data_IF_479285699608
#
_entry.id   IF_479285699608
#
_cell.length_a   1.000
_cell.length_b   1.000
_cell.length_c   1.000
_cell.angle_alpha   90.00
_cell.angle_beta   90.00
_cell.angle_gamma   90.00
#
_symmetry.space_group_name_H-M   'P 1'
#
loop_
_entity.id
_entity.type
_entity.pdbx_description
1 polymer ?
#
# COMPACT_ATOMS: atom_id res chain seq x y z
N UNK A 1 -17.81 -32.89 -13.83
CA UNK A 1 -17.95 -31.32 -13.53
C UNK A 1 -18.46 -30.48 -14.67
N UNK A 2 -19.21 -29.62 -14.20
CA UNK A 2 -20.11 -28.22 -14.47
C UNK A 2 -19.75 -27.17 -14.29
N UNK A 3 -19.37 -26.37 -15.18
CA UNK A 3 -17.98 -25.12 -14.72
C UNK A 3 -18.70 -24.35 -14.96
N UNK A 4 -19.64 -23.46 -13.76
CA UNK A 4 -20.20 -21.91 -14.17
C UNK A 4 -18.80 -20.22 -14.39
N UNK A 5 -18.59 -20.70 -12.88
CA UNK A 5 -16.50 -19.89 -13.66
C UNK A 5 -15.91 -20.10 -14.10
N UNK A 6 -16.35 -20.30 -15.55
CA UNK A 6 -15.96 -20.52 -16.74
C UNK A 6 -14.31 -19.45 -17.23
N UNK A 7 -14.63 -18.61 -16.93
CA UNK A 7 -13.90 -17.41 -17.39
C UNK A 7 -12.78 -17.42 -16.52
N UNK A 8 -11.49 -16.88 -16.46
CA UNK A 8 -10.29 -15.66 -15.82
C UNK A 8 -11.07 -14.22 -15.96
N UNK A 9 -10.40 -13.78 -14.93
CA UNK A 9 -11.49 -12.49 -14.06
C UNK A 9 -13.16 -12.30 -13.92
N UNK A 10 -13.85 -13.39 -13.85
CA UNK A 10 -14.95 -13.26 -13.86
C UNK A 10 -15.55 -12.99 -12.25
N UNK A 11 -16.12 -11.90 -12.03
CA UNK A 11 -16.59 -10.97 -10.99
C UNK A 11 -17.38 -12.69 -10.68
N UNK A 12 -17.46 -12.72 -9.05
CA UNK A 12 -18.08 -13.63 -8.31
C UNK A 12 -18.96 -13.08 -6.89
N UNK A 13 -20.08 -13.65 -6.60
CA UNK A 13 -20.47 -13.25 -5.03
C UNK A 13 -20.30 -14.09 -4.42
N UNK A 14 -20.15 -13.80 -3.02
CA UNK A 14 -20.65 -14.97 -2.11
C UNK A 14 -21.84 -15.61 -2.15
N UNK A 15 -21.46 -16.83 -2.63
CA UNK A 15 -22.97 -18.10 -2.50
C UNK A 15 -23.22 -18.19 -4.13
N UNK A 16 -22.35 -17.58 -5.29
CA UNK A 16 -22.59 -17.95 -6.50
C UNK A 16 -21.91 -19.04 -6.89
N UNK A 17 -22.83 -20.06 -7.57
CA UNK A 17 -22.67 -21.48 -7.97
C UNK A 17 -21.20 -20.90 -8.69
N UNK A 18 -20.00 -21.52 -8.47
CA UNK A 18 -19.02 -21.96 -9.32
C UNK A 18 -18.85 -23.19 -10.06
N UNK A 19 -19.07 -24.27 -9.92
CA UNK A 19 -18.93 -25.11 -10.14
C UNK A 19 -19.60 -26.60 -9.78
N UNK A 20 -20.49 -27.29 -10.73
CA UNK A 20 -21.10 -28.60 -10.37
C UNK A 20 -19.92 -29.85 -10.69
N UNK A 21 -19.43 -30.57 -9.35
CA UNK A 21 -18.94 -32.08 -9.29
C UNK A 21 -19.99 -33.70 -9.26
N UNK A 22 -19.79 -34.19 -9.90
CA UNK A 22 -20.50 -36.03 -9.50
C UNK A 22 -19.29 -36.00 -8.13
N UNK A 23 -19.54 -36.74 -7.47
CA UNK A 23 -19.21 -37.56 -6.48
C UNK A 23 -19.87 -38.90 -6.30
N UNK A 24 -19.50 -40.45 -6.60
CA UNK A 24 -20.03 -41.43 -5.96
C UNK A 24 -20.21 -41.34 -4.32
N UNK A 25 -18.96 -41.18 -3.46
CA UNK A 25 -19.06 -41.10 -2.33
C UNK A 25 -20.59 -40.22 -1.66
N UNK A 26 -20.23 -39.19 -2.11
CA UNK A 26 -21.21 -37.98 -1.89
C UNK A 26 -22.68 -38.43 -2.18
N UNK A 27 -22.95 -39.09 -3.22
CA UNK A 27 -24.33 -39.64 -3.51
C UNK A 27 -24.57 -40.95 -2.50
N UNK A 28 -23.98 -41.64 -2.52
CA UNK A 28 -24.24 -43.20 -1.33
C UNK A 28 -24.52 -42.84 -0.18
N UNK A 29 -23.49 -41.54 0.46
CA UNK A 29 -24.15 -40.98 1.81
C UNK A 29 -25.31 -39.78 1.66
N UNK A 30 -26.19 -39.53 0.61
CA UNK A 30 -26.96 -38.82 0.41
C UNK A 30 -28.38 -39.67 0.67
N UNK A 31 -27.96 -41.37 0.24
CA UNK A 31 -28.81 -42.63 -0.13
C UNK A 31 -28.98 -43.13 1.47
N UNK A 32 -28.13 -43.23 2.00
CA UNK A 32 -27.95 -43.66 3.62
C UNK A 32 -28.56 -42.06 4.26
N UNK A 33 -28.56 -41.26 4.17
CA UNK A 33 -28.78 -39.79 5.06
C UNK A 33 -30.27 -40.38 4.70
N UNK A 34 -31.32 -40.53 3.85
CA UNK A 34 -32.85 -40.98 3.44
C UNK A 34 -33.14 -42.14 4.03
N UNK A 35 -32.47 -42.65 3.86
CA UNK A 35 -33.11 -44.18 4.65
C UNK A 35 -32.81 -44.20 5.94
N UNK A 36 -31.87 -43.25 6.46
CA UNK A 36 -31.79 -43.21 7.75
C UNK A 36 -32.85 -42.01 8.87
N UNK A 37 -33.05 -40.99 8.02
CA UNK A 37 -33.68 -40.19 8.31
C UNK A 37 -35.63 -40.32 8.79
N UNK A 38 -35.77 -41.52 8.17
CA UNK A 38 -37.22 -42.35 8.56
C UNK A 38 -37.07 -43.71 10.11
N UNK A 39 -35.51 -43.96 10.07
CA UNK A 39 -35.43 -45.09 10.77
C UNK A 39 -34.56 -44.56 12.00
N UNK A 40 -33.83 -43.93 12.50
CA UNK A 40 -33.10 -43.43 13.28
C UNK A 40 -32.37 -42.17 13.39
N UNK A 41 -32.59 -41.53 14.44
CA UNK A 41 -32.14 -39.74 14.45
C UNK A 41 -30.91 -39.74 14.68
N UNK A 42 -29.93 -41.02 15.02
CA UNK A 42 -28.18 -40.79 15.56
C UNK A 42 -28.10 -41.21 14.27
N UNK A 43 -28.53 -42.67 13.63
CA UNK A 43 -27.74 -42.48 12.24
C UNK A 43 -27.94 -41.69 11.28
N UNK A 44 -28.96 -40.97 10.98
CA UNK A 44 -29.08 -39.51 10.89
C UNK A 44 -28.22 -38.66 11.31
N UNK A 45 -27.81 -38.22 11.75
CA UNK A 45 -26.62 -37.57 12.49
C UNK A 45 -25.34 -37.89 12.20
N UNK A 46 -24.77 -39.57 12.29
CA UNK A 46 -23.75 -39.63 11.95
C UNK A 46 -23.91 -39.69 10.23
N UNK A 47 -24.89 -39.55 9.10
CA UNK A 47 -24.36 -39.33 7.85
C UNK A 47 -24.41 -37.84 7.44
N UNK A 48 -24.88 -36.91 8.44
CA UNK A 48 -25.22 -35.49 8.18
C UNK A 48 -23.40 -35.36 8.42
N UNK A 49 -23.00 -35.54 9.69
CA UNK A 49 -21.64 -35.70 10.28
C UNK A 49 -20.66 -35.68 8.88
N UNK A 50 -20.58 -37.20 8.02
CA UNK A 50 -20.19 -37.56 7.00
C UNK A 50 -20.20 -36.68 5.94
N UNK A 51 -21.04 -36.03 5.69
CA UNK A 51 -20.97 -35.01 4.63
C UNK A 51 -20.12 -33.69 5.31
N UNK A 52 -20.31 -33.18 6.36
CA UNK A 52 -19.31 -32.48 6.75
C UNK A 52 -18.04 -32.74 6.73
N UNK A 53 -17.63 -33.81 7.29
CA UNK A 53 -16.25 -34.00 7.10
C UNK A 53 -15.76 -34.45 6.09
N UNK A 54 -16.63 -34.44 4.77
CA UNK A 54 -16.19 -33.89 3.63
C UNK A 54 -16.42 -32.62 2.59
N UNK A 55 -15.95 -31.78 3.75
CA UNK A 55 -16.29 -29.99 3.11
C UNK A 55 -17.24 -30.13 3.21
N UNK A 56 -18.58 -30.13 2.72
CA UNK A 56 -19.83 -29.73 1.84
C UNK A 56 -20.20 -28.28 2.50
N UNK A 57 -20.13 -27.39 1.77
CA UNK A 57 -20.89 -25.87 2.38
C UNK A 57 -22.42 -26.02 2.87
N UNK A 58 -22.33 -25.02 4.20
CA UNK A 58 -23.75 -25.00 4.53
C UNK A 58 -25.25 -25.13 3.23
N UNK A 59 -24.72 -23.94 1.78
CA UNK A 59 -25.82 -24.04 1.39
C UNK A 59 -26.01 -25.28 0.89
N UNK A 60 -25.36 -26.31 0.17
CA UNK A 60 -25.19 -27.15 -0.41
C UNK A 60 -25.81 -27.88 0.38
N UNK A 61 -25.31 -28.53 1.82
CA UNK A 61 -25.78 -29.44 2.84
C UNK A 61 -27.21 -29.10 3.18
N UNK A 62 -27.91 -27.86 3.20
CA UNK A 62 -29.32 -27.22 3.04
C UNK A 62 -30.09 -28.11 2.16
N UNK A 63 -29.46 -27.71 1.18
CA UNK A 63 -30.10 -28.55 -0.48
C UNK A 63 -30.33 -29.55 -0.50
N UNK A 64 -29.15 -30.25 0.08
CA UNK A 64 -28.96 -31.85 0.48
C UNK A 64 -30.12 -32.40 1.46
N UNK A 65 -30.38 -32.06 2.22
CA UNK A 65 -30.93 -32.25 3.37
C UNK A 65 -32.47 -31.81 3.03
N UNK A 66 -33.00 -31.09 2.60
CA UNK A 66 -34.33 -30.81 1.89
C UNK A 66 -34.84 -30.98 0.69
N UNK A 67 -33.82 -32.00 -0.01
CA UNK A 67 -34.27 -32.85 -1.56
C UNK A 67 -34.76 -34.18 -1.29
N UNK A 68 -35.69 -34.40 -1.85
CA UNK A 68 -36.97 -35.58 -2.00
C UNK A 68 -36.03 -36.32 -2.58
N UNK A 69 -35.51 -36.22 -3.63
CA UNK A 69 -34.12 -37.39 -4.02
C UNK A 69 -32.84 -37.06 -3.83
N UNK A 70 -31.91 -38.24 -4.18
CA UNK A 70 -30.62 -37.91 -4.15
C UNK A 70 -30.30 -37.03 -5.78
N UNK A 71 -28.90 -35.96 -4.92
CA UNK A 71 -28.46 -35.16 -6.08
C UNK A 71 -27.54 -35.92 -7.04
N UNK A 72 -27.62 -35.94 -7.70
CA UNK A 72 -26.14 -36.83 -8.70
C UNK A 72 -25.27 -35.85 -8.84
N UNK A 73 -25.22 -34.77 -8.87
CA UNK A 73 -24.36 -33.68 -8.53
C UNK A 73 -24.58 -32.56 -7.38
N UNK A 74 -23.21 -32.31 -7.22
CA UNK A 74 -23.26 -31.24 -5.90
C UNK A 74 -22.29 -29.89 -6.21
N UNK A 75 -23.12 -28.92 -5.87
CA UNK A 75 -22.49 -27.70 -6.20
C UNK A 75 -21.56 -26.89 -4.95
N UNK A 76 -20.52 -26.43 -5.74
CA UNK A 76 -19.40 -26.18 -5.08
C UNK A 76 -19.95 -24.05 -5.13
N UNK A 77 -19.60 -23.46 -3.94
CA UNK A 77 -20.24 -22.25 -4.04
C UNK A 77 -19.01 -21.17 -3.24
N UNK A 78 -19.43 -19.76 -4.39
CA UNK A 78 -17.97 -18.83 -3.80
C UNK A 78 -17.90 -18.47 -2.16
N UNK A 79 -17.26 -18.82 -1.22
CA UNK A 79 -16.91 -18.14 -0.10
C UNK A 79 -16.78 -16.57 -0.11
N UNK A 80 -16.43 -15.92 -1.08
CA UNK A 80 -15.80 -15.04 -1.12
C UNK A 80 -16.63 -14.12 -2.14
N UNK A 81 -16.95 -12.47 -1.99
CA UNK A 81 -17.27 -11.50 -3.19
C UNK A 81 -15.87 -11.40 -3.72
N UNK A 82 -15.46 -11.35 -5.07
CA UNK A 82 -14.16 -10.93 -5.68
C UNK A 82 -14.62 -11.51 -7.46
N UNK A 83 -12.76 -12.09 -7.66
CA UNK A 83 -12.69 -12.85 -8.94
C UNK A 83 -12.24 -13.88 -9.44
N UNK A 84 -12.48 -14.71 -9.94
CA UNK A 84 -11.80 -16.19 -10.35
C UNK A 84 -10.45 -15.09 -11.17
N UNK A 85 -9.17 -15.48 -10.50
CA UNK A 85 -8.15 -15.45 -10.43
C UNK A 85 -7.12 -16.04 -11.42
N UNK A 86 -7.77 -17.63 -11.27
CA UNK A 86 -6.74 -18.80 -12.03
C UNK A 86 -8.44 -19.92 -12.10
N UNK A 87 -8.08 -20.46 -13.08
CA UNK A 87 -8.87 -21.57 -13.42
C UNK A 87 -8.18 -22.96 -13.86
N UNK A 88 -7.96 -23.81 -12.93
CA UNK A 88 -7.32 -25.54 -13.51
C UNK A 88 -7.96 -26.26 -14.02
N UNK A 89 -9.37 -25.89 -14.03
CA UNK A 89 -10.11 -27.21 -14.83
C UNK A 89 -11.04 -26.81 -15.95
N UNK A 90 -11.36 -27.92 -16.67
CA UNK A 90 -12.20 -27.47 -17.60
C UNK A 90 -13.68 -28.14 -17.35
N UNK A 91 -14.77 -27.67 -18.34
CA UNK A 91 -15.79 -28.76 -18.40
C UNK A 91 -15.69 -29.89 -18.65
N UNK A 92 -16.38 -31.27 -18.09
CA UNK A 92 -16.19 -32.43 -17.86
C UNK A 92 -14.99 -32.93 -16.99
N UNK A 93 -14.03 -32.22 -16.63
CA UNK A 93 -12.93 -32.99 -15.97
C UNK A 93 -12.87 -33.41 -14.86
N UNK A 94 -11.78 -34.74 -15.46
CA UNK A 94 -12.20 -35.32 -14.10
C UNK A 94 -11.53 -34.76 -12.88
N UNK A 95 -12.09 -34.75 -11.54
CA UNK A 95 -10.82 -34.04 -10.52
C UNK A 95 -10.57 -34.74 -9.26
N UNK A 96 -9.21 -34.44 -9.06
CA UNK A 96 -8.57 -35.69 -8.06
C UNK A 96 -8.79 -34.39 -6.63
N UNK A 97 -8.72 -35.68 -5.44
CA UNK A 97 -8.89 -34.58 -3.95
C UNK A 97 -7.56 -33.90 -3.94
N UNK A 98 -7.78 -33.20 -3.60
CA UNK A 98 -6.85 -32.11 -3.41
C UNK A 98 -5.74 -31.19 -4.29
N UNK A 99 -6.47 -31.34 -5.38
CA UNK A 99 -6.36 -30.05 -6.77
C UNK A 99 -7.03 -28.75 -6.48
N UNK A 100 -5.74 -28.07 -6.35
CA UNK A 100 -6.72 -26.79 -6.56
C UNK A 100 -7.33 -26.32 -8.02
N UNK A 101 -8.74 -26.45 -7.69
CA UNK A 101 -9.60 -26.26 -8.72
C UNK A 101 -9.59 -24.81 -9.53
N UNK A 102 -9.87 -23.66 -8.56
CA UNK A 102 -10.27 -22.43 -9.01
C UNK A 102 -9.01 -21.34 -7.47
N UNK A 103 -8.78 -20.31 -8.21
CA UNK A 103 -8.43 -19.40 -7.33
C UNK A 103 -9.16 -18.44 -7.65
N UNK A 104 -9.78 -17.87 -6.03
CA UNK A 104 -10.51 -16.32 -5.99
C UNK A 104 -9.66 -15.44 -5.04
N UNK A 105 -9.98 -14.35 -5.51
CA UNK A 105 -9.49 -13.12 -5.01
C UNK A 105 -10.71 -12.17 -4.38
N UNK A 106 -10.67 -11.49 -3.15
CA UNK A 106 -11.19 -10.33 -2.87
C UNK A 106 -10.75 -9.54 -3.36
N UNK A 107 -11.00 -8.75 -3.97
CA UNK A 107 -10.33 -7.03 -4.92
C UNK A 107 -11.07 -6.07 -4.27
N UNK A 108 -12.20 -6.24 -3.15
CA UNK A 108 -12.81 -4.65 -2.78
C UNK A 108 -11.38 -3.87 -1.49
N UNK A 109 -10.83 -4.92 -1.25
CA UNK A 109 -9.42 -4.24 -0.23
C UNK A 109 -8.24 -4.59 -1.11
N UNK A 110 -7.28 -3.77 -1.58
CA UNK A 110 -6.53 -3.93 -2.10
C UNK A 110 -5.09 -3.40 -1.04
N UNK A 111 -3.87 -4.12 -1.68
CA UNK A 111 -2.55 -3.30 -0.91
C UNK A 111 -2.13 -2.78 -1.60
N UNK A 112 -1.60 -1.16 -1.51
CA UNK A 112 -1.13 -0.17 -2.36
C UNK A 112 0.66 -0.83 -1.96
N UNK A 113 1.78 -1.03 -2.09
CA UNK A 113 3.02 -1.39 -1.93
C UNK A 113 4.09 -0.52 -2.35
N UNK A 114 4.35 0.82 -1.61
CA UNK A 114 5.04 1.81 -2.21
C UNK A 114 6.74 1.65 -1.58
N UNK A 115 7.45 1.45 -2.57
CA UNK A 115 8.78 1.77 -2.36
C UNK A 115 9.63 2.98 -2.09
N UNK A 116 10.28 3.13 -0.76
CA UNK A 116 10.86 3.84 -0.22
C UNK A 116 12.23 4.22 -0.37
N UNK A 117 12.71 4.92 -0.32
CA UNK A 117 14.72 5.43 -0.12
C UNK A 117 14.70 4.96 1.09
N UNK A 118 15.94 4.40 1.68
CA UNK A 118 16.64 3.83 2.71
C UNK A 118 17.23 5.32 3.52
N UNK A 119 17.44 6.26 2.92
CA UNK A 119 17.38 7.67 3.64
C UNK A 119 16.32 8.48 4.33
N UNK A 120 15.37 8.42 3.37
CA UNK A 120 13.68 8.90 3.92
C UNK A 120 12.71 7.99 4.72
N UNK A 121 13.35 7.12 5.37
CA UNK A 121 12.21 5.86 6.05
C UNK A 121 11.77 6.56 7.77
N UNK A 122 13.15 7.03 7.65
CA UNK A 122 13.38 7.93 8.89
C UNK A 122 12.17 9.04 9.85
N UNK A 123 11.52 9.59 8.06
CA UNK A 123 10.27 10.56 8.16
C UNK A 123 8.86 9.86 8.09
N UNK A 124 9.18 8.30 7.43
CA UNK A 124 7.60 7.90 7.36
C UNK A 124 7.17 7.10 9.05
N UNK A 125 6.11 7.45 9.34
CA UNK A 125 5.58 7.04 10.44
C UNK A 125 3.99 5.97 10.16
N UNK A 126 4.03 5.19 10.86
CA UNK A 126 2.61 4.62 11.02
C UNK A 126 1.69 5.38 11.45
N UNK A 127 0.40 5.42 10.43
CA UNK A 127 -0.92 6.02 10.44
C UNK A 127 -0.54 7.77 9.96
N UNK A 128 0.62 7.94 9.16
CA UNK A 128 0.74 9.32 8.33
C UNK A 128 -0.25 9.54 7.19
N UNK A 129 -0.76 10.01 6.99
CA UNK A 129 -2.02 10.20 5.82
C UNK A 129 -1.14 10.55 4.60
N UNK A 130 -1.47 10.01 3.73
CA UNK A 130 -1.10 9.95 1.94
C UNK A 130 -2.05 9.94 1.13
N UNK A 131 -1.75 10.33 0.34
CA UNK A 131 -3.13 10.49 -1.06
C UNK A 131 -1.82 9.79 -2.21
N UNK A 132 -2.99 8.74 -2.78
CA UNK A 132 -2.39 8.14 -3.78
C UNK A 132 -2.79 7.88 -5.24
N UNK A 133 -2.00 8.26 -6.26
CA UNK A 133 -2.78 8.54 -7.63
C UNK A 133 -2.41 7.36 -8.49
N UNK A 134 -3.36 7.30 -8.95
CA UNK A 134 -3.31 6.15 -9.47
C UNK A 134 -3.40 5.92 -11.03
N UNK A 135 -3.01 5.87 -11.86
CA UNK A 135 -2.99 5.67 -13.50
C UNK A 135 -4.22 5.30 -14.11
N UNK A 136 -4.71 6.12 -14.78
CA UNK A 136 -6.51 5.75 -15.22
C UNK A 136 -7.35 5.89 -14.04
N UNK A 137 -7.02 6.23 -12.67
CA UNK A 137 -8.44 7.09 -11.81
C UNK A 137 -8.08 8.23 -11.89
N UNK A 138 -9.01 9.33 -11.85
CA UNK A 138 -9.02 10.68 -11.78
C UNK A 138 -9.08 11.43 -10.48
N UNK A 139 -9.35 10.46 -9.39
CA UNK A 139 -9.45 11.06 -7.78
C UNK A 139 -8.68 10.46 -7.26
N UNK A 140 -7.51 11.04 -6.65
CA UNK A 140 -6.32 10.54 -5.37
C UNK A 140 -7.20 9.91 -4.51
N UNK A 141 -6.70 8.41 -3.83
CA UNK A 141 -7.58 8.12 -3.13
C UNK A 141 -7.02 8.53 -1.72
N UNK A 142 -7.56 8.65 -0.58
CA UNK A 142 -7.02 9.15 0.58
C UNK A 142 -6.92 7.29 1.43
N UNK A 143 -5.74 7.62 1.55
CA UNK A 143 -5.07 6.43 3.02
C UNK A 143 -4.12 6.93 3.49
N UNK A 144 -3.87 5.49 4.60
CA UNK A 144 -2.93 6.04 5.80
C UNK A 144 -1.63 5.00 5.55
N UNK A 145 -0.64 5.24 6.28
CA UNK A 145 0.84 4.38 6.30
C UNK A 145 0.26 3.07 7.34
N UNK A 146 -0.38 2.05 6.34
CA UNK A 146 -0.37 0.68 7.51
C UNK A 146 0.72 0.28 8.01
N UNK A 147 1.78 -0.12 7.08
CA UNK A 147 2.59 -1.02 7.79
C UNK A 147 4.06 -0.72 6.76
N UNK A 148 5.10 -0.61 7.88
CA UNK A 148 6.53 -0.75 7.16
C UNK A 148 6.96 -1.43 7.34
N UNK A 149 7.70 -2.06 6.24
CA UNK A 149 8.48 -3.62 6.20
C UNK A 149 9.76 -3.22 6.80
N UNK A 150 10.35 -4.27 7.57
CA UNK A 150 11.66 -4.12 8.57
C UNK A 150 12.48 -4.69 7.81
N UNK A 151 12.70 -4.67 6.22
CA UNK A 151 13.57 -5.24 5.44
C UNK A 151 13.71 -4.28 4.47
N UNK A 152 14.82 -3.95 3.97
CA UNK A 152 15.53 -2.95 3.06
C UNK A 152 16.01 -4.15 2.06
N UNK A 153 15.71 -4.33 0.74
CA UNK A 153 16.18 -4.53 -0.33
C UNK A 153 17.60 -3.96 -1.02
N UNK A 154 17.97 -4.89 -0.67
CA UNK A 154 19.59 -4.50 -1.09
C UNK A 154 20.30 -3.86 -2.47
N UNK A 155 19.23 -3.76 -3.50
CA UNK A 155 19.16 -4.21 -5.08
C UNK A 155 19.15 -2.59 -5.33
N UNK A 156 18.04 -2.43 -4.57
CA UNK A 156 17.22 -1.08 -5.04
C UNK A 156 17.44 -0.23 -3.74
N UNK A 157 17.70 -0.41 -2.46
CA UNK A 157 17.89 0.50 -1.53
C UNK A 157 16.48 0.79 -0.79
N UNK A 158 15.71 0.05 -1.10
CA UNK A 158 14.03 0.58 -0.70
C UNK A 158 13.81 0.01 0.56
N UNK A 159 12.81 0.37 1.19
CA UNK A 159 11.54 -0.19 2.53
C UNK A 159 10.29 -0.10 1.71
N UNK A 160 9.77 -1.12 2.11
CA UNK A 160 8.44 -1.28 1.30
C UNK A 160 7.24 -0.76 2.54
N UNK A 161 6.53 0.04 1.98
CA UNK A 161 5.54 0.92 2.66
C UNK A 161 4.21 0.32 2.64
N UNK A 162 3.05 -0.13 2.87
CA UNK A 162 2.00 -0.59 2.98
C UNK A 162 0.78 -0.02 2.99
N UNK A 163 -0.29 0.18 2.00
CA UNK A 163 -1.68 1.34 2.14
C UNK A 163 -2.43 0.59 2.06
N UNK A 164 -3.60 0.24 2.43
CA UNK A 164 -4.71 -0.04 2.22
C UNK A 164 -5.56 0.67 1.13
N UNK A 165 -6.22 0.22 0.44
CA UNK A 165 -6.81 0.74 -0.38
C UNK A 165 -8.57 0.19 -0.42
N UNK A 166 -9.62 0.82 0.10
CA UNK A 166 -10.84 0.65 -0.18
C UNK A 166 -11.40 0.70 -1.66
N UNK A 167 -11.21 -0.51 -1.83
CA UNK A 167 -11.99 -0.85 -4.04
C UNK A 167 -12.78 -1.35 -3.79
N UNK A 168 -13.96 -1.11 -2.88
CA UNK A 168 -15.70 -1.62 -3.01
C UNK A 168 -16.31 -1.60 -4.49
N UNK A 169 -15.76 -0.20 -4.93
CA UNK A 169 -16.38 -0.15 -6.89
C UNK A 169 -15.78 -1.16 -7.47
N UNK A 170 -14.55 -1.76 -7.15
CA UNK A 170 -14.13 -2.70 -8.17
C UNK A 170 -13.54 -1.91 -9.28
N UNK A 171 -13.14 -0.78 -8.97
CA UNK A 171 -12.60 0.11 -10.69
C UNK A 171 -11.28 0.46 -10.56
N UNK A 172 -10.50 -0.48 -9.95
CA UNK A 172 -8.99 -0.51 -9.28
C UNK A 172 -8.45 -1.94 -9.57
N UNK A 173 -7.75 -2.49 -10.12
CA UNK A 173 -7.54 -3.45 -10.37
C UNK A 173 -5.88 -4.02 -10.20
N UNK A 174 -5.56 -4.95 -9.64
CA UNK A 174 -4.16 -5.75 -9.34
C UNK A 174 -3.00 -5.05 -10.23
N UNK A 175 -1.87 -5.34 -9.88
CA UNK A 175 -0.98 -4.42 -10.83
C UNK A 175 -1.57 -3.09 -11.54
N UNK A 176 -1.56 -1.92 -11.31
CA UNK A 176 -1.65 -0.49 -11.79
C UNK A 176 -0.81 0.33 -10.81
N UNK A 177 -0.06 1.04 -11.88
CA UNK A 177 1.22 1.61 -11.36
C UNK A 177 0.33 2.79 -10.16
N UNK A 178 0.70 3.39 -9.32
CA UNK A 178 -0.07 4.30 -8.60
C UNK A 178 1.56 5.14 -8.30
N UNK A 179 1.75 6.54 -7.84
CA UNK A 179 2.24 7.40 -7.12
C UNK A 179 1.89 7.73 -5.35
N UNK A 180 2.40 7.84 -4.46
CA UNK A 180 2.06 7.86 -3.17
C UNK A 180 2.73 9.25 -2.61
N UNK A 181 1.84 10.17 -2.40
CA UNK A 181 2.20 11.44 -1.84
C UNK A 181 2.19 11.14 0.05
N UNK A 182 2.87 11.57 0.37
CA UNK A 182 2.86 11.51 1.85
C UNK A 182 2.77 13.03 2.76
N UNK A 183 1.76 13.08 3.45
CA UNK A 183 1.27 14.63 4.22
C UNK A 183 2.52 13.94 5.23
N UNK A 184 3.90 15.01 5.02
CA UNK A 184 4.56 15.19 6.52
C UNK A 184 3.97 16.55 7.36
N UNK A 185 4.41 16.06 8.47
CA UNK A 185 4.50 17.49 9.02
C UNK A 185 4.84 18.69 8.75
N UNK A 186 3.99 19.97 8.34
CA UNK A 186 4.18 20.76 7.98
C UNK A 186 5.14 21.97 9.16
N UNK A 187 6.17 21.70 9.34
CA UNK A 187 6.79 22.89 10.04
C UNK A 187 7.17 24.28 9.55
N UNK A 188 7.24 25.35 10.20
CA UNK A 188 7.53 26.51 9.55
C UNK A 188 9.40 26.51 9.70
N UNK A 189 9.99 26.52 8.57
CA UNK A 189 11.35 26.61 7.80
C UNK A 189 11.45 28.20 7.90
N UNK A 190 13.00 28.67 8.07
CA UNK A 190 13.37 29.88 7.78
C UNK A 190 14.05 29.02 6.51
N UNK A 191 13.83 29.82 5.13
CA UNK A 191 14.17 29.94 3.86
C UNK A 191 15.07 30.98 3.10
N UNK A 192 16.33 30.75 2.38
CA UNK A 192 16.89 31.65 1.53
C UNK A 192 16.91 31.10 0.26
N UNK A 193 16.74 32.11 -0.86
CA UNK A 193 17.37 31.51 -1.80
C UNK A 193 18.94 30.82 -1.97
N UNK A 194 19.58 30.23 -3.00
CA UNK A 194 20.87 29.96 -3.11
C UNK A 194 21.66 31.29 -3.57
N UNK A 195 20.92 32.45 -4.10
CA UNK A 195 21.95 33.31 -4.27
C UNK A 195 21.88 34.64 -3.24
N UNK A 196 21.53 34.60 -2.02
CA UNK A 196 21.73 35.25 -0.82
C UNK A 196 22.49 34.10 0.35
N UNK A 197 22.56 33.47 -0.04
CA UNK A 197 23.79 32.59 0.95
C UNK A 197 25.20 32.27 0.34
N UNK A 198 26.12 32.26 0.59
CA UNK A 198 27.55 32.11 0.47
C UNK A 198 27.93 31.21 1.25
N UNK A 199 28.69 30.34 0.51
CA UNK A 199 29.47 28.83 1.34
C UNK A 199 31.09 29.46 0.98
N UNK A 200 31.26 29.43 2.12
CA UNK A 200 33.16 29.65 2.46
C UNK A 200 33.71 28.31 2.84
N UNK A 201 33.54 27.30 2.35
CA UNK A 201 33.93 26.40 2.92
C UNK A 201 33.20 25.19 4.00
N UNK A 202 33.60 25.60 5.07
CA UNK A 202 32.74 24.86 6.62
C UNK A 202 31.74 25.99 6.64
N UNK A 203 31.99 26.53 6.24
CA UNK A 203 30.90 28.19 6.97
C UNK A 203 29.75 28.82 5.69
N UNK A 204 28.79 29.14 6.36
CA UNK A 204 27.37 30.00 5.54
C UNK A 204 27.72 31.37 5.81
N UNK A 205 27.61 32.52 4.80
CA UNK A 205 27.41 33.84 5.22
C UNK A 205 26.21 34.27 4.65
N UNK A 206 25.16 35.14 5.39
CA UNK A 206 24.05 35.93 4.67
C UNK A 206 24.62 37.37 5.20
N UNK A 207 24.31 38.27 4.15
CA UNK A 207 25.09 39.66 4.07
C UNK A 207 23.52 40.88 4.67
N UNK A 208 23.52 41.14 5.95
CA UNK A 208 22.65 41.83 6.28
C UNK A 208 23.00 43.58 6.12
N UNK A 209 21.78 44.13 5.56
CA UNK A 209 21.70 46.03 5.37
C UNK A 209 21.99 46.48 6.94
N UNK A 210 23.05 47.86 7.29
CA UNK A 210 22.80 48.23 8.38
C UNK A 210 22.71 49.47 8.14
N UNK A 211 22.44 49.92 6.93
CA UNK A 211 22.02 51.27 6.03
C UNK A 211 22.20 50.79 4.90
N UNK A 212 21.65 52.03 3.74
CA UNK A 212 21.57 52.11 2.91
C UNK A 212 23.40 51.74 1.53
N UNK A 213 23.97 52.11 2.23
CA UNK A 213 25.61 51.48 2.28
C UNK A 213 26.26 51.04 2.57
N UNK A 214 25.83 50.67 3.87
CA UNK A 214 26.52 49.70 4.71
C UNK A 214 26.19 48.39 4.81
N UNK A 215 26.43 46.96 5.46
CA UNK A 215 26.38 45.73 5.25
C UNK A 215 26.82 44.71 6.13
N UNK A 216 26.50 44.18 7.03
CA UNK A 216 27.20 42.87 7.92
C UNK A 216 27.82 41.56 7.03
N UNK A 217 28.82 40.60 6.86
CA UNK A 217 28.70 39.56 6.80
C UNK A 217 28.05 38.99 8.54
N UNK A 218 27.09 37.79 8.62
CA UNK A 218 26.37 37.11 9.25
C UNK A 218 26.65 35.61 9.39
N UNK A 219 27.32 34.83 9.89
CA UNK A 219 27.54 33.37 9.99
C UNK A 219 26.26 32.86 10.43
N UNK A 220 25.91 31.72 9.12
CA UNK A 220 24.75 30.99 9.63
C UNK A 220 24.87 29.63 9.39
N UNK A 221 23.97 28.99 10.41
CA UNK A 221 24.27 27.17 10.23
C UNK A 221 23.10 27.50 8.89
N UNK A 222 23.45 26.94 7.70
CA UNK A 222 22.52 26.03 6.65
C UNK A 222 22.53 24.83 6.16
N UNK A 223 21.50 24.33 6.17
CA UNK A 223 21.04 23.09 4.85
C UNK A 223 20.53 23.21 3.94
N UNK A 224 21.38 22.53 2.77
CA UNK A 224 20.60 22.56 1.54
C UNK A 224 18.98 21.77 1.36
N UNK A 225 18.10 22.06 0.89
CA UNK A 225 17.03 21.53 0.91
C UNK A 225 16.81 21.38 -0.84
N UNK A 226 17.09 22.57 -1.53
CA UNK A 226 16.66 22.27 -3.23
C UNK A 226 17.70 22.23 -4.07
N UNK A 227 18.23 22.38 -5.27
CA UNK A 227 19.26 22.83 -6.13
C UNK A 227 18.99 24.41 -5.86
N UNK A 228 18.28 25.19 -5.33
CA UNK A 228 17.80 26.76 -5.23
C UNK A 228 17.58 27.26 -3.92
N UNK A 229 17.62 26.20 -2.74
CA UNK A 229 17.22 26.78 -1.57
C UNK A 229 18.13 26.39 -0.34
N UNK A 230 18.11 26.74 0.65
CA UNK A 230 19.20 26.88 1.75
C UNK A 230 17.75 27.05 3.00
N UNK A 231 17.78 25.59 3.99
CA UNK A 231 17.35 25.92 5.47
C UNK A 231 18.18 27.01 6.60
N UNK A 232 17.70 27.33 6.78
CA UNK A 232 18.27 28.72 8.26
C UNK A 232 17.95 28.10 8.84
N UNK A 233 19.28 27.56 10.38
CA UNK A 233 19.10 27.14 11.60
C UNK A 233 19.11 27.93 12.22
N UNK A 234 20.46 28.27 12.24
CA UNK A 234 20.62 29.55 13.53
C UNK A 234 20.93 30.44 12.66
N UNK A 235 21.10 32.10 13.35
CA UNK A 235 21.81 32.99 12.75
C UNK A 235 20.98 34.13 12.05
N UNK A 236 19.99 33.89 12.09
CA UNK A 236 18.58 34.46 11.53
C UNK A 236 17.84 34.27 12.40
N UNK A 237 16.48 35.54 12.04
CA UNK A 237 15.24 35.50 12.66
C UNK A 237 14.28 35.76 11.56
N UNK A 238 13.03 35.35 11.46
CA UNK A 238 11.94 35.42 10.44
C UNK A 238 11.89 37.05 10.50
N UNK A 239 11.75 37.70 9.14
CA UNK A 239 11.42 39.06 9.36
C UNK A 239 13.15 39.61 8.63
N UNK A 240 13.88 38.93 9.20
CA UNK A 240 15.62 39.99 9.09
C UNK A 240 15.56 40.25 7.20
N UNK A 241 15.92 41.17 6.99
CA UNK A 241 16.26 41.77 5.72
C UNK A 241 17.72 40.65 5.58
N UNK A 242 17.74 40.32 4.29
CA UNK A 242 18.83 39.97 3.42
C UNK A 242 19.56 40.14 2.41
N UNK A 243 20.53 40.39 1.81
CA UNK A 243 20.84 41.05 0.47
C UNK A 243 21.15 39.92 -0.24
N UNK A 244 20.12 39.92 -1.49
CA UNK A 244 20.24 38.75 -2.57
C UNK A 244 20.92 39.03 -3.91
N UNK A 245 21.66 38.17 -4.49
CA UNK A 245 21.78 38.46 -6.06
C UNK A 245 23.37 39.27 -6.25
N UNK A 246 24.01 39.71 -4.88
CA UNK A 246 25.30 40.60 -4.80
C UNK A 246 26.31 39.90 -4.08
N UNK A 247 26.19 38.78 -3.84
CA UNK A 247 27.17 38.17 -2.56
C UNK A 247 28.78 38.06 -3.12
N UNK A 248 28.89 37.86 -4.34
CA UNK A 248 30.36 38.03 -4.72
C UNK A 248 31.37 39.51 -4.45
N UNK A 249 30.26 40.22 -4.75
CA UNK A 249 30.79 42.12 -4.80
C UNK A 249 30.40 42.08 -3.17
N UNK A 250 30.25 41.74 -2.49
CA UNK A 250 29.81 41.68 -0.79
C UNK A 250 30.70 41.11 -0.73
N UNK A 251 31.35 40.14 -0.90
CA UNK A 251 32.24 39.14 -0.23
C UNK A 251 33.72 39.74 -0.41
N UNK A 252 33.90 40.33 -1.86
CA UNK A 252 35.32 40.98 -1.85
C UNK A 252 35.48 42.31 -0.86
N UNK A 253 34.38 42.97 -1.30
CA UNK A 253 34.32 44.18 0.48
C UNK A 253 34.40 43.76 1.36
N UNK A 254 33.69 42.68 2.22
CA UNK A 254 34.00 42.03 3.00
C UNK A 254 35.68 41.86 3.66
N UNK A 255 36.45 41.09 2.67
CA UNK A 255 37.69 40.96 2.83
C UNK A 255 38.39 41.96 3.01
N UNK A 256 38.18 42.96 2.11
CA UNK A 256 39.27 43.67 1.67
C UNK A 256 38.77 45.06 3.39
N UNK A 257 37.75 45.20 4.08
CA UNK A 257 37.44 45.96 5.41
C UNK A 257 37.88 44.55 6.49
N UNK A 258 38.18 43.82 5.93
CA UNK A 258 38.50 42.76 7.50
C UNK A 258 36.85 42.64 8.15
N UNK A 259 36.18 42.53 7.62
CA UNK A 259 34.74 42.18 8.58
C UNK A 259 34.09 40.85 8.65
N UNK A 260 35.03 39.78 8.27
CA UNK A 260 34.72 38.68 8.97
C UNK A 260 35.78 38.02 10.37
N UNK A 261 35.23 37.57 11.47
CA UNK A 261 35.45 37.17 12.30
C UNK A 261 37.15 36.17 11.95
N UNK A 262 37.94 36.57 12.39
CA UNK A 262 39.31 35.60 12.33
C UNK A 262 39.24 35.00 13.25
N UNK A 263 39.18 33.84 12.24
CA UNK A 263 39.82 32.39 13.43
C UNK A 263 40.67 32.11 14.19
N UNK A 264 40.52 32.40 15.70
CA UNK A 264 41.86 31.68 16.48
C UNK A 264 42.72 30.55 16.18
N UNK A 265 44.19 31.03 15.39
CA UNK A 265 44.67 29.95 15.19
C UNK A 265 45.27 29.61 16.37
N UNK A 266 44.81 28.98 17.67
CA UNK A 266 45.64 28.25 18.62
C UNK A 266 46.34 27.17 18.04
N UNK A 267 47.40 27.08 18.02
CA UNK A 267 48.26 25.79 17.75
C UNK A 267 48.45 24.99 18.66
#
# INVERSE_FOLDING_TARGET
TKLNANKTFMPVKKGDILLSIYSDKVLSIQEELKVTKKINNNLYRSAVDKLIALDIDPIELKRIKNSSRSLKSINVHSPINGIVMKKNVNNKSAIKKSKTILELANIEELWFVAQVYQKDISSIKLGMNAKIYIEGVDTPIKSKVEYIYPIVNKKTKTVQVRFLIDNKKMNIYPNMFAEVKLQTNKRSMLTLPKTAVLNKGSKFYVFKPISDREFEPVEVEAKRISSNSYEITDGLQANDEVINNALFLLDSDAITNALYEEEDNDW
#
